data_IF_300582853304
#
_entry.id   IF_300582853304
#
_cell.length_a   1.000
_cell.length_b   1.000
_cell.length_c   1.000
_cell.angle_alpha   90.00
_cell.angle_beta   90.00
_cell.angle_gamma   90.00
#
_symmetry.space_group_name_H-M   'P 1'
#
loop_
_entity.id
_entity.type
_entity.pdbx_description
1 polymer ?
#
# COMPACT_ATOMS: atom_id res chain seq x y z
N UNK A 1 -17.92 11.43 -0.04
CA UNK A 1 -18.88 11.43 0.20
C UNK A 1 -19.76 10.76 0.32
N UNK A 2 -20.81 10.04 0.51
CA UNK A 2 -21.69 9.10 -0.11
C UNK A 2 -21.92 9.16 -1.55
N UNK A 3 -22.80 10.39 -1.74
CA UNK A 3 -22.92 10.51 -3.03
C UNK A 3 -21.60 9.99 -4.41
N UNK A 4 -20.70 10.54 -4.31
CA UNK A 4 -19.31 10.40 -4.77
C UNK A 4 -19.11 8.71 -4.93
N UNK A 5 -19.84 8.40 -3.75
CA UNK A 5 -19.05 6.64 -3.97
C UNK A 5 -20.12 6.01 -4.93
N UNK A 6 -21.76 6.64 -4.74
CA UNK A 6 -22.46 5.96 -5.38
C UNK A 6 -22.73 6.36 -6.87
N UNK A 7 -21.82 7.20 -7.20
CA UNK A 7 -21.42 7.74 -8.58
C UNK A 7 -20.55 6.86 -9.18
N UNK A 8 -19.02 6.80 -8.38
CA UNK A 8 -18.23 6.00 -8.84
C UNK A 8 -18.85 4.89 -9.10
N UNK A 9 -19.37 3.79 -8.20
CA UNK A 9 -19.61 3.23 -8.55
C UNK A 9 -20.97 2.65 -9.61
N UNK A 10 -22.06 3.32 -9.86
CA UNK A 10 -22.57 3.28 -10.91
C UNK A 10 -22.38 3.71 -12.44
N UNK A 11 -21.39 4.79 -12.96
CA UNK A 11 -20.86 4.95 -13.99
C UNK A 11 -19.57 3.96 -14.29
N UNK A 12 -18.75 3.80 -13.32
CA UNK A 12 -17.51 3.15 -13.36
C UNK A 12 -17.36 1.76 -12.74
N UNK A 13 -18.28 1.34 -11.54
CA UNK A 13 -17.83 0.39 -11.29
C UNK A 13 -16.27 0.36 -10.09
N UNK A 14 -16.01 1.45 -10.03
CA UNK A 14 -15.22 2.12 -9.05
C UNK A 14 -15.45 1.85 -7.68
N UNK A 15 -15.25 0.83 -6.51
CA UNK A 15 -15.03 1.44 -5.02
C UNK A 15 -14.16 2.16 -4.73
N UNK A 16 -14.30 2.97 -3.41
CA UNK A 16 -13.29 3.64 -2.76
C UNK A 16 -12.78 3.07 -2.21
N UNK A 17 -11.14 3.30 -2.24
CA UNK A 17 -10.05 2.46 -1.58
C UNK A 17 -10.38 2.68 -0.02
N UNK A 18 -10.46 2.09 0.79
CA UNK A 18 -10.55 1.95 2.02
C UNK A 18 -8.98 1.95 2.93
N UNK A 19 -8.88 2.56 4.03
CA UNK A 19 -7.40 2.72 4.44
C UNK A 19 -7.42 1.18 4.91
N UNK A 20 -5.85 1.12 5.66
CA UNK A 20 -5.47 0.21 6.39
C UNK A 20 -4.81 0.26 7.54
N UNK A 21 -5.09 0.32 8.38
CA UNK A 21 -4.22 0.40 9.44
C UNK A 21 -2.63 0.30 9.79
N UNK A 22 -2.29 0.69 10.56
CA UNK A 22 -0.92 0.38 10.77
C UNK A 22 -0.64 -0.69 12.16
N UNK A 23 0.05 -1.51 11.53
CA UNK A 23 0.32 -2.62 12.36
C UNK A 23 1.69 -2.64 13.36
N UNK A 24 1.65 -3.92 14.32
CA UNK A 24 3.42 -4.08 14.65
C UNK A 24 3.53 -5.38 15.53
N UNK A 25 4.62 -5.48 15.01
CA UNK A 25 5.21 -6.87 15.74
C UNK A 25 5.38 -6.60 16.95
N UNK A 26 4.77 -7.63 17.97
CA UNK A 26 4.79 -7.41 19.84
C UNK A 26 5.30 -8.73 20.00
N UNK A 27 6.31 -8.24 21.06
CA UNK A 27 6.63 -9.39 21.95
C UNK A 27 5.90 -9.71 23.07
N UNK A 28 5.45 -10.90 23.26
CA UNK A 28 4.56 -10.95 24.52
C UNK A 28 5.45 -12.26 25.22
N UNK A 29 5.40 -11.38 26.89
CA UNK A 29 6.40 -11.86 27.84
C UNK A 29 5.37 -12.54 28.48
N UNK A 30 5.34 -13.75 29.52
CA UNK A 30 4.59 -14.10 30.43
C UNK A 30 4.19 -15.58 30.61
N UNK A 31 3.79 -16.22 31.48
CA UNK A 31 3.35 -17.68 32.38
C UNK A 31 3.18 -18.51 30.77
N UNK A 32 4.11 -19.54 30.83
CA UNK A 32 3.68 -20.76 29.59
C UNK A 32 2.15 -21.05 29.74
N UNK A 33 1.60 -21.57 28.56
CA UNK A 33 0.27 -21.39 28.50
C UNK A 33 -0.94 -20.88 28.26
N UNK A 34 -0.39 -19.54 28.92
CA UNK A 34 -1.45 -18.29 28.89
C UNK A 34 -2.31 -17.94 27.57
N UNK A 35 -3.08 -17.99 27.44
CA UNK A 35 -3.95 -17.95 26.32
C UNK A 35 -4.03 -15.99 26.16
N UNK A 36 -3.87 -16.20 24.86
CA UNK A 36 -4.14 -14.20 24.35
C UNK A 36 -5.58 -14.39 23.65
N UNK A 37 -6.62 -13.93 23.88
CA UNK A 37 -8.01 -13.68 23.26
C UNK A 37 -7.95 -12.87 22.03
N UNK A 38 -8.80 -12.75 21.55
CA UNK A 38 -9.07 -11.65 20.13
C UNK A 38 -9.27 -10.24 20.78
N UNK A 39 -9.39 -10.26 21.59
CA UNK A 39 -9.76 -8.70 22.26
C UNK A 39 -8.21 -7.75 22.92
N UNK A 40 -7.06 -8.67 23.26
CA UNK A 40 -5.95 -8.26 23.90
C UNK A 40 -5.65 -7.11 23.05
N UNK A 41 -5.83 -5.86 24.15
CA UNK A 41 -5.38 -4.57 23.57
C UNK A 41 -4.26 -4.00 24.11
N UNK A 42 -3.32 -3.14 23.68
CA UNK A 42 -2.30 -2.78 23.99
C UNK A 42 -2.15 -1.71 23.50
N UNK A 43 -1.16 -0.63 23.98
CA UNK A 43 -0.84 0.90 23.98
C UNK A 43 0.05 1.21 23.91
N UNK A 44 0.27 2.52 23.30
CA UNK A 44 1.69 3.07 22.98
C UNK A 44 1.66 4.21 24.04
N UNK A 45 0.43 4.81 24.74
CA UNK A 45 -0.54 5.57 25.61
C UNK A 45 -0.67 7.12 24.56
N UNK A 46 -0.88 6.85 23.25
CA UNK A 46 -1.40 7.43 22.17
C UNK A 46 -2.04 7.17 21.18
N UNK A 47 -2.22 5.42 21.26
CA UNK A 47 -2.75 4.54 19.94
C UNK A 47 -3.08 3.08 20.64
N UNK A 48 -3.81 2.51 20.24
CA UNK A 48 -4.27 1.33 20.56
C UNK A 48 -4.22 0.00 19.79
N UNK A 49 -3.40 -0.62 19.81
CA UNK A 49 -3.56 -2.02 19.08
C UNK A 49 -4.24 -3.69 19.86
N UNK A 50 -4.75 -3.72 18.89
CA UNK A 50 -5.61 -5.27 19.48
C UNK A 50 -4.79 -6.32 18.14
N UNK A 51 -5.11 -7.71 19.07
CA UNK A 51 -4.25 -8.54 18.32
C UNK A 51 -5.01 -8.68 17.45
N UNK A 52 -3.84 -9.35 16.01
CA UNK A 52 -4.76 -9.63 14.95
C UNK A 52 -5.53 -11.67 14.85
N UNK A 53 -4.59 -11.97 15.56
CA UNK A 53 -5.36 -13.41 15.69
C UNK A 53 -5.13 -13.81 17.58
N UNK A 54 -5.67 -14.94 17.64
CA UNK A 54 -6.03 -15.27 19.30
C UNK A 54 -4.52 -16.09 19.14
N UNK A 55 -3.61 -15.68 20.47
CA UNK A 55 -2.80 -17.32 20.27
C UNK A 55 -2.24 -17.61 21.80
N UNK A 56 -1.00 -18.59 22.27
CA UNK A 56 -1.20 -18.93 23.43
C UNK A 56 0.42 -18.87 23.77
N UNK A 57 0.91 -18.24 24.79
CA UNK A 57 2.44 -18.34 25.14
C UNK A 57 3.05 -19.85 25.68
N UNK A 58 4.13 -19.64 24.80
CA UNK A 58 4.47 -21.07 24.72
C UNK A 58 5.18 -21.46 25.58
N UNK A 59 5.82 -22.61 25.98
CA UNK A 59 7.22 -22.71 27.39
C UNK A 59 8.29 -22.08 27.08
N UNK A 60 8.35 -21.47 26.10
CA UNK A 60 9.65 -20.23 26.32
C UNK A 60 9.38 -19.21 27.35
N UNK A 61 8.11 -19.17 27.53
CA UNK A 61 7.51 -18.19 28.19
C UNK A 61 7.38 -16.57 27.60
N UNK A 62 8.04 -16.94 25.63
CA UNK A 62 8.04 -15.53 24.70
C UNK A 62 6.83 -15.89 23.63
N UNK A 63 6.36 -14.98 22.65
CA UNK A 63 5.76 -15.35 21.91
C UNK A 63 5.67 -13.98 20.90
N UNK A 64 6.03 -13.91 20.01
CA UNK A 64 5.96 -12.58 18.68
C UNK A 64 4.00 -12.54 18.42
N UNK A 65 3.36 -11.94 18.59
CA UNK A 65 2.31 -11.49 17.22
C UNK A 65 1.70 -10.32 16.95
N UNK A 66 1.28 -10.47 15.57
CA UNK A 66 0.95 -9.42 14.68
C UNK A 66 -0.11 -8.47 15.86
N UNK A 67 -0.05 -7.50 16.03
CA UNK A 67 -0.97 -6.18 16.70
C UNK A 67 -1.63 -5.06 15.50
N UNK A 68 -3.11 -4.84 15.60
CA UNK A 68 -3.18 -4.09 14.49
C UNK A 68 -3.81 -2.86 15.17
N UNK A 69 -3.64 -1.49 14.99
CA UNK A 69 -3.88 -0.05 15.32
C UNK A 69 -5.70 -0.03 15.07
N UNK A 70 -6.36 0.03 16.02
CA UNK A 70 -7.57 0.23 16.16
C UNK A 70 -8.24 1.10 15.39
N UNK A 71 -7.20 2.45 14.84
CA UNK A 71 -7.33 3.57 14.45
C UNK A 71 -6.88 4.00 12.96
N UNK A 72 -6.95 4.27 11.83
CA UNK A 72 -6.74 4.39 10.78
C UNK A 72 -6.18 6.23 10.60
N UNK A 73 -5.20 6.50 11.37
CA UNK A 73 -4.76 7.45 11.46
C UNK A 73 -2.76 7.40 10.68
N UNK A 74 -2.26 9.01 10.56
CA UNK A 74 -1.32 8.67 9.77
C UNK A 74 -0.08 8.50 10.95
N UNK A 75 -0.18 8.73 12.33
CA UNK A 75 0.65 8.44 13.32
C UNK A 75 0.82 6.83 13.44
N UNK A 76 2.65 6.80 13.69
CA UNK A 76 3.49 5.77 13.83
C UNK A 76 4.13 5.29 15.35
N UNK A 77 4.10 4.23 15.85
CA UNK A 77 4.19 3.77 17.18
C UNK A 77 6.20 3.36 16.64
N UNK A 78 7.07 4.33 17.76
CA UNK A 78 8.49 4.03 17.91
C UNK A 78 8.04 2.89 18.23
N UNK A 79 10.05 1.88 17.93
CA UNK A 79 10.27 0.90 18.61
C UNK A 79 10.70 1.28 19.75
N UNK A 80 9.98 0.02 20.57
CA UNK A 80 10.08 0.19 22.70
C UNK A 80 9.16 0.70 22.97
N UNK A 81 8.05 1.67 22.31
CA UNK A 81 6.65 2.68 22.49
C UNK A 81 5.57 1.81 23.25
N UNK A 82 5.33 0.55 22.57
CA UNK A 82 4.03 0.21 22.76
C UNK A 82 3.97 -1.39 23.92
N UNK A 83 4.21 -0.72 25.38
CA UNK A 83 4.89 -1.12 26.63
C UNK A 83 3.01 -1.42 27.17
N UNK A 84 2.63 -0.36 27.10
CA UNK A 84 0.69 -0.49 27.76
C UNK A 84 0.45 -1.52 27.47
N UNK A 85 -0.48 -2.88 28.89
CA UNK A 85 -1.27 -3.89 28.29
C UNK A 85 -2.66 -2.78 28.85
N UNK A 86 -3.57 -2.67 28.05
CA UNK A 86 -5.12 -1.95 28.19
C UNK A 86 -5.83 -3.29 28.74
N UNK A 87 -5.93 -4.51 28.13
CA UNK A 87 -6.89 -5.44 28.37
C UNK A 87 -6.03 -6.38 29.60
N UNK A 88 -6.08 -6.09 30.56
CA UNK A 88 -5.29 -7.38 31.94
C UNK A 88 -5.84 -8.54 31.48
N UNK A 89 -4.59 -9.74 31.40
CA UNK A 89 -4.47 -10.83 31.36
C UNK A 89 -4.10 -11.64 32.17
N UNK A 90 -4.70 -12.47 33.53
CA UNK A 90 -3.69 -13.46 34.36
C UNK A 90 -2.09 -13.91 33.47
N UNK A 91 -0.96 -13.59 33.85
CA UNK A 91 -0.45 -14.96 33.12
C UNK A 91 0.92 -13.91 32.14
N UNK A 92 0.08 -12.36 31.68
CA UNK A 92 0.99 -11.48 30.55
C UNK A 92 1.73 -10.64 31.56
N UNK A 93 2.88 -10.51 31.57
CA UNK A 93 3.81 -9.95 32.15
C UNK A 93 4.08 -8.45 31.80
N UNK A 94 4.74 -8.89 30.29
CA UNK A 94 5.34 -7.80 29.74
C UNK A 94 4.80 -7.52 27.98
N UNK A 95 4.71 -6.29 27.70
CA UNK A 95 4.66 -6.70 26.06
C UNK A 95 5.48 -5.37 25.66
N UNK A 96 6.18 -5.44 24.19
CA UNK A 96 7.01 -4.82 23.46
C UNK A 96 7.13 -4.92 22.02
N UNK A 97 7.19 -3.53 21.12
CA UNK A 97 7.63 -3.92 19.72
C UNK A 97 8.96 -3.73 19.49
N UNK A 98 9.84 -4.22 19.16
CA UNK A 98 11.58 -4.35 18.70
C UNK A 98 11.51 -3.24 17.57
N UNK A 99 10.48 -3.33 16.74
CA UNK A 99 10.39 -2.55 15.79
C UNK A 99 9.22 -1.60 15.67
N UNK A 100 9.83 -0.40 14.97
CA UNK A 100 8.09 0.89 14.43
C UNK A 100 7.31 0.17 14.35
N UNK A 101 5.87 0.35 14.24
CA UNK A 101 4.93 0.16 13.63
C UNK A 101 4.85 0.58 12.26
N UNK A 102 4.08 -0.06 11.23
CA UNK A 102 4.14 0.27 9.79
C UNK A 102 3.08 1.48 9.94
N UNK A 103 3.43 2.33 8.64
CA UNK A 103 2.45 3.40 8.56
C UNK A 103 1.45 2.97 7.64
N UNK A 104 0.15 3.48 8.57
CA UNK A 104 -1.13 3.28 7.88
C UNK A 104 -1.44 4.03 6.28
N UNK A 105 -2.48 3.00 5.73
CA UNK A 105 -2.68 4.04 4.43
C UNK A 105 -3.99 4.24 4.79
N UNK A 106 -4.04 5.96 4.53
CA UNK A 106 -5.27 6.61 4.69
C UNK A 106 -6.72 6.59 3.75
N UNK A 107 -7.87 6.56 3.93
CA UNK A 107 -8.67 6.11 3.28
C UNK A 107 -8.54 7.23 1.97
N UNK A 108 -9.09 6.60 0.57
CA UNK A 108 -9.13 7.44 -0.38
C UNK A 108 -9.88 8.97 -0.04
N UNK A 109 -9.68 10.33 -0.32
CA UNK A 109 -10.13 11.05 -0.36
C UNK A 109 -10.96 11.36 -1.91
N UNK A 110 -12.38 12.41 -1.57
CA UNK A 110 -13.34 12.65 -2.54
C UNK A 110 -12.73 13.00 -4.05
N UNK A 111 -11.42 14.03 -3.74
CA UNK A 111 -10.35 14.30 -4.85
C UNK A 111 -9.63 13.43 -5.51
N UNK A 112 -8.99 12.44 -4.46
CA UNK A 112 -8.58 10.84 -5.30
C UNK A 112 -9.51 10.26 -5.80
N UNK A 113 -10.57 9.83 -5.38
CA UNK A 113 -11.91 8.70 -6.08
C UNK A 113 -11.83 9.61 -7.21
N UNK A 114 -12.45 11.09 -7.21
CA UNK A 114 -13.15 11.35 -8.65
C UNK A 114 -11.98 11.40 -9.46
N UNK A 115 -10.32 11.93 -9.28
CA UNK A 115 -9.29 11.85 -10.10
C UNK A 115 -9.18 10.17 -10.97
N UNK A 116 -9.28 9.11 -10.03
CA UNK A 116 -9.25 7.79 -10.62
C UNK A 116 -10.28 7.54 -11.45
N UNK A 117 -11.52 7.93 -11.31
CA UNK A 117 -12.78 7.95 -12.08
C UNK A 117 -12.54 8.32 -13.40
N UNK A 118 -11.71 9.42 -13.45
CA UNK A 118 -11.64 10.03 -14.66
C UNK A 118 -10.53 9.17 -15.92
N UNK A 119 -9.42 8.77 -15.23
CA UNK A 119 -8.43 7.44 -16.14
C UNK A 119 -9.54 6.45 -16.20
N UNK A 120 -10.84 5.79 -15.11
CA UNK A 120 -11.25 4.49 -15.72
C UNK A 120 -12.03 4.36 -16.81
N UNK A 121 -12.42 5.37 -17.88
CA UNK A 121 -12.95 5.26 -18.82
C UNK A 121 -12.21 4.77 -19.71
N UNK A 122 -10.81 4.68 -19.62
CA UNK A 122 -10.15 4.48 -20.48
C UNK A 122 -9.64 3.20 -20.44
N UNK A 123 -10.02 1.98 -19.39
CA UNK A 123 -9.43 0.65 -19.57
C UNK A 123 -10.05 -0.25 -19.78
N UNK A 124 -11.46 0.24 -20.82
CA UNK A 124 -11.18 -0.77 -21.59
C UNK A 124 -10.99 -1.25 -23.00
N UNK A 125 -9.75 -0.69 -23.43
CA UNK A 125 -8.68 -0.73 -24.26
C UNK A 125 -7.38 -1.06 -23.95
N UNK A 126 -7.13 -2.43 -23.81
CA UNK A 126 -5.29 -2.37 -23.34
C UNK A 126 -4.37 -1.89 -24.38
N UNK A 127 -3.42 -1.92 -23.93
CA UNK A 127 -1.72 -1.29 -24.53
C UNK A 127 -2.10 0.00 -24.45
N UNK A 128 -3.07 1.06 -24.60
CA UNK A 128 -3.04 2.44 -24.51
C UNK A 128 -2.58 2.88 -23.19
N UNK A 129 -1.57 4.23 -23.23
CA UNK A 129 -1.13 4.62 -22.85
C UNK A 129 -1.74 5.16 -21.43
N UNK A 130 -3.09 5.69 -21.36
CA UNK A 130 -4.64 6.09 -20.78
C UNK A 130 -4.34 4.48 -19.72
N UNK A 131 -4.41 3.56 -20.45
CA UNK A 131 -4.73 2.12 -19.84
C UNK A 131 -3.94 1.79 -18.65
N UNK A 132 -2.45 2.07 -18.93
CA UNK A 132 -1.50 1.69 -17.89
C UNK A 132 -1.68 2.73 -16.71
N UNK A 133 -2.12 4.39 -17.05
CA UNK A 133 -2.09 5.40 -16.01
C UNK A 133 -3.26 4.84 -15.33
N UNK A 134 -4.44 4.18 -16.01
CA UNK A 134 -5.84 3.59 -15.19
C UNK A 134 -5.49 2.35 -14.04
N UNK A 135 -4.68 1.45 -14.38
CA UNK A 135 -4.40 0.13 -14.20
C UNK A 135 -3.49 0.67 -12.86
N UNK A 136 -2.74 1.33 -13.00
CA UNK A 136 -1.14 1.52 -11.91
C UNK A 136 -2.43 2.95 -10.90
N UNK A 137 -3.17 3.78 -11.03
CA UNK A 137 -3.98 4.14 -10.44
C UNK A 137 -5.18 3.37 -8.84
N UNK A 138 -5.76 1.91 -9.81
CA UNK A 138 -6.12 0.94 -8.91
C UNK A 138 -5.10 0.55 -7.82
N UNK A 139 -3.94 0.63 -7.86
CA UNK A 139 -3.03 0.26 -7.12
C UNK A 139 -3.07 0.74 -5.23
N UNK A 140 -3.28 0.07 -4.98
CA UNK A 140 -3.42 -0.01 -3.25
C UNK A 140 -2.61 1.19 -2.59
N UNK A 141 -2.71 2.37 -1.55
CA UNK A 141 -1.86 3.39 -1.63
C UNK A 141 -1.24 4.17 -2.67
N UNK A 142 -1.72 4.35 -3.72
CA UNK A 142 -1.54 5.18 -4.76
C UNK A 142 -2.75 6.52 -4.99
N UNK A 143 -1.86 7.63 -4.23
CA UNK A 143 -2.82 8.91 -4.05
C UNK A 143 -2.84 9.63 -5.47
N UNK A 144 -1.33 9.81 -6.11
CA UNK A 144 -2.08 10.35 -7.48
C UNK A 144 -1.15 9.96 -8.87
N UNK A 145 -2.00 10.00 -9.81
CA UNK A 145 -0.49 9.47 -11.08
C UNK A 145 -0.48 10.24 -11.92
N UNK A 146 0.25 10.88 -12.66
CA UNK A 146 0.60 11.46 -13.80
C UNK A 146 1.32 10.77 -15.11
N UNK A 147 1.87 11.10 -16.16
CA UNK A 147 2.81 10.33 -17.32
C UNK A 147 2.40 11.19 -18.20
N UNK A 148 3.44 10.61 -18.99
CA UNK A 148 3.65 11.53 -20.37
C UNK A 148 4.27 10.11 -21.38
N UNK A 149 3.56 10.35 -22.72
CA UNK A 149 4.58 9.53 -23.75
C UNK A 149 4.83 9.97 -25.03
N UNK A 150 6.00 9.41 -25.05
CA UNK A 150 6.58 10.34 -26.79
C UNK A 150 6.39 8.86 -27.81
N UNK A 151 5.70 9.33 -28.77
CA UNK A 151 5.18 8.76 -29.86
C UNK A 151 5.93 8.52 -31.20
N UNK A 152 7.21 10.07 -31.26
CA UNK A 152 8.00 10.23 -31.96
C UNK A 152 9.19 9.52 -32.34
N UNK A 153 10.08 9.50 -33.14
CA UNK A 153 11.31 8.44 -33.77
C UNK A 153 12.25 9.60 -33.12
N UNK A 154 12.19 10.79 -32.33
CA UNK A 154 13.20 11.46 -32.03
C UNK A 154 13.08 11.41 -30.32
N UNK A 155 14.01 12.21 -29.53
CA UNK A 155 13.82 12.42 -28.34
C UNK A 155 13.02 13.93 -27.96
N UNK A 156 12.17 13.52 -26.86
CA UNK A 156 11.59 14.76 -26.72
C UNK A 156 11.40 14.76 -25.19
N UNK A 157 11.07 16.48 -24.68
CA UNK A 157 11.08 16.62 -23.69
C UNK A 157 9.78 17.50 -22.84
N UNK A 158 9.64 16.47 -22.61
CA UNK A 158 7.41 16.81 -21.60
C UNK A 158 7.94 17.17 -20.74
N UNK A 159 7.25 18.61 -20.34
CA UNK A 159 6.87 18.53 -18.58
C UNK A 159 8.60 18.68 -17.93
N UNK A 160 9.68 18.42 -18.30
CA UNK A 160 10.97 18.39 -18.05
C UNK A 160 11.45 17.20 -18.09
N UNK A 161 11.05 16.46 -18.34
CA UNK A 161 11.04 15.26 -18.25
C UNK A 161 11.73 14.54 -20.18
N UNK A 162 13.24 14.44 -20.02
CA UNK A 162 13.77 13.67 -21.35
C UNK A 162 12.98 11.82 -21.59
N UNK A 163 12.54 11.81 -22.65
CA UNK A 163 11.97 10.70 -23.24
C UNK A 163 12.15 10.77 -24.67
N UNK A 164 13.30 9.24 -24.37
CA UNK A 164 13.78 8.23 -25.81
C UNK A 164 12.84 7.91 -26.64
N UNK A 165 13.04 7.64 -27.76
CA UNK A 165 11.86 7.54 -28.88
C UNK A 165 10.93 5.99 -28.71
N UNK A 166 9.85 6.28 -28.57
CA UNK A 166 8.33 5.09 -28.64
C UNK A 166 8.62 5.01 -26.74
N UNK A 167 9.11 5.89 -25.83
CA UNK A 167 9.14 5.53 -24.68
C UNK A 167 7.84 6.27 -24.11
N UNK A 168 7.23 5.67 -22.59
CA UNK A 168 6.89 6.20 -22.08
C UNK A 168 7.41 6.72 -20.26
N UNK A 169 6.73 8.16 -19.49
CA UNK A 169 6.82 8.04 -18.09
C UNK A 169 5.75 7.94 -17.02
N UNK A 170 5.96 7.76 -16.55
CA UNK A 170 5.21 7.60 -15.64
C UNK A 170 5.29 8.02 -13.83
N UNK A 171 4.68 9.15 -13.24
CA UNK A 171 5.30 9.24 -12.02
C UNK A 171 3.72 9.06 -10.83
N UNK A 172 4.61 8.27 -9.93
CA UNK A 172 3.23 7.68 -9.13
C UNK A 172 3.52 8.29 -7.72
N UNK A 173 2.72 8.69 -7.07
CA UNK A 173 2.91 9.70 -5.54
C UNK A 173 2.27 8.02 -4.71
N UNK A 174 2.35 7.31 -3.55
CA UNK A 174 2.56 6.15 -2.95
C UNK A 174 2.26 5.05 -3.75
N UNK A 175 1.85 3.70 -3.29
CA UNK A 175 1.18 2.52 -3.71
C UNK A 175 2.56 1.74 -3.56
N UNK A 176 3.02 0.61 -3.48
CA UNK A 176 4.02 -0.48 -3.36
C UNK A 176 4.62 -0.89 -4.92
N UNK A 177 5.82 -0.73 -5.02
CA UNK A 177 6.92 -0.76 -5.83
C UNK A 177 6.28 -2.43 -7.32
N UNK A 178 5.91 -3.09 -6.50
CA UNK A 178 5.89 -4.52 -6.91
C UNK A 178 4.78 -4.58 -7.58
N UNK A 179 3.87 -4.15 -6.86
CA UNK A 179 1.84 -3.33 -7.10
C UNK A 179 1.66 -2.64 -8.23
N UNK A 180 2.70 -1.60 -8.20
CA UNK A 180 2.73 -0.69 -9.46
C UNK A 180 3.53 -1.32 -10.94
N UNK A 181 4.69 -2.30 -10.51
CA UNK A 181 4.80 -3.06 -12.27
C UNK A 181 3.85 -3.80 -12.25
N UNK A 182 3.46 -4.79 -11.66
CA UNK A 182 2.35 -5.56 -11.91
C UNK A 182 1.61 -4.96 -12.58
N UNK A 183 0.84 -3.95 -12.08
CA UNK A 183 -0.15 -3.24 -12.62
C UNK A 183 0.16 -2.68 -14.49
N UNK A 184 1.59 -1.77 -14.38
CA UNK A 184 1.99 -1.57 -15.70
C UNK A 184 2.38 -2.79 -16.64
N UNK A 185 2.64 -3.83 -16.05
CA UNK A 185 2.64 -5.24 -16.82
C UNK A 185 1.39 -6.00 -17.15
N UNK A 186 0.49 -5.55 -16.70
CA UNK A 186 -0.55 -6.17 -17.30
C UNK A 186 -1.17 -5.62 -18.34
N UNK A 187 -0.63 -3.86 -18.40
CA UNK A 187 -1.49 -3.05 -19.73
C UNK A 187 -0.42 -2.52 -20.76
N UNK A 188 0.97 -2.66 -19.95
CA UNK A 188 1.62 -2.21 -20.62
C UNK A 188 2.12 -2.85 -22.73
N UNK A 189 2.21 -2.07 -23.62
CA UNK A 189 2.36 -2.70 -24.75
C UNK A 189 3.58 -3.67 -24.96
N UNK A 190 4.34 -4.60 -25.54
CA UNK A 190 5.45 -4.89 -25.86
C UNK A 190 6.33 -3.94 -26.63
N UNK A 191 7.88 -3.73 -26.30
CA UNK A 191 8.44 -3.03 -27.24
C UNK A 191 8.36 -1.36 -26.85
N UNK A 192 7.34 -0.95 -26.06
CA UNK A 192 7.34 0.31 -25.07
C UNK A 192 8.73 0.41 -24.27
N UNK A 193 9.27 1.64 -24.71
CA UNK A 193 10.56 1.62 -23.95
C UNK A 193 10.10 2.33 -22.06
N UNK A 194 10.50 2.68 -21.15
CA UNK A 194 10.54 3.53 -20.52
C UNK A 194 11.38 3.94 -19.35
N UNK A 195 10.94 5.56 -19.07
CA UNK A 195 11.70 6.22 -18.45
C UNK A 195 11.33 6.60 -17.23
N UNK A 196 12.38 6.21 -15.83
CA UNK A 196 11.84 6.50 -15.03
C UNK A 196 13.16 6.38 -13.90
N UNK A 197 13.47 7.09 -12.25
CA UNK A 197 14.36 6.70 -11.33
C UNK A 197 14.37 5.36 -10.78
N UNK A 198 13.34 4.76 -10.55
CA UNK A 198 12.68 3.86 -9.62
C UNK A 198 12.71 2.67 -10.56
N UNK A 199 13.79 1.62 -10.36
CA UNK A 199 13.66 0.24 -11.01
C UNK A 199 12.70 -0.80 -10.17
N UNK A 200 11.68 -1.38 -10.67
CA UNK A 200 11.16 -2.58 -10.21
C UNK A 200 11.34 -3.66 -11.03
N UNK A 201 11.89 -5.17 -10.43
CA UNK A 201 12.23 -6.10 -11.40
C UNK A 201 11.04 -7.10 -10.99
N UNK A 202 10.31 -8.33 -12.22
CA UNK A 202 9.40 -8.98 -12.08
C UNK A 202 10.58 -9.85 -12.44
N UNK A 203 9.83 -11.50 -12.14
CA UNK A 203 10.08 -12.70 -12.70
C UNK A 203 9.07 -13.12 -13.43
N UNK A 204 8.57 -13.19 -14.47
CA UNK A 204 7.65 -13.88 -15.05
C UNK A 204 8.00 -15.50 -15.91
N UNK A 205 7.45 -16.73 -15.82
CA UNK A 205 8.05 -17.23 -16.16
C UNK A 205 9.50 -17.49 -16.79
N UNK A 206 9.83 -17.63 -15.79
CA UNK A 206 11.47 -17.15 -15.21
C UNK A 206 11.90 -16.08 -16.34
N UNK A 207 11.29 -15.23 -16.73
CA UNK A 207 11.92 -14.23 -17.47
C UNK A 207 12.14 -13.34 -16.26
N UNK A 208 13.40 -12.13 -17.07
CA UNK A 208 13.37 -10.70 -16.02
C UNK A 208 12.92 -9.82 -16.99
N UNK A 209 11.95 -9.22 -16.41
CA UNK A 209 11.38 -7.60 -16.63
C UNK A 209 11.99 -6.73 -15.81
N UNK A 210 12.04 -5.36 -16.43
CA UNK A 210 12.31 -4.52 -15.53
C UNK A 210 11.64 -3.39 -16.09
N UNK A 211 10.68 -2.81 -15.12
CA UNK A 211 10.13 -1.76 -15.01
C UNK A 211 10.67 -0.06 -14.16
N UNK A 212 10.45 0.66 -15.44
CA UNK A 212 10.90 1.84 -14.59
C UNK A 212 9.59 2.91 -14.60
N UNK A 213 9.57 3.85 -13.64
CA UNK A 213 8.92 4.82 -13.29
C UNK A 213 9.75 5.90 -12.19
N UNK A 214 8.35 7.24 -12.19
CA UNK A 214 9.53 8.24 -11.00
C UNK A 214 8.19 7.80 -9.90
N UNK A 215 8.86 7.50 -8.41
CA UNK A 215 7.80 7.89 -7.63
C UNK A 215 8.48 9.07 -6.50
N UNK A 216 7.18 9.94 -5.97
CA UNK A 216 7.25 10.90 -5.40
C UNK A 216 7.38 10.51 -3.66
#
# INVERSE_FOLDING_TARGET
>A
GEFLDKWAWNLYRVVRKQGTPSSAIITITGRPETEIPADFTISDGSQNYIIESPTQIPESGEIKAKFINLEINDKTSNANTITQIVTNINGVERVTNEAPSTIAIMRETDAQLFNRCLYFGSTATNASFRSILANVAQVQGVSRIAGAENVLDTNQTIQGVQLTPHSICIVVDGGENEAIAKAIQESKATGCDMVGTTEQILYIDKQKYTYKFYKL
#
